data_IF_625362290953
#
_entry.id   IF_625362290953
#
_cell.length_a   1.000
_cell.length_b   1.000
_cell.length_c   1.000
_cell.angle_alpha   90.00
_cell.angle_beta   90.00
_cell.angle_gamma   90.00
#
_symmetry.space_group_name_H-M   'P 1'
#
loop_
_entity.id
_entity.type
_entity.pdbx_description
1 polymer ?
#
# COMPACT_ATOMS: atom_id res chain seq x y z
N UNK A 1 -11.69 2.78 0.02
CA UNK A 1 -10.54 2.33 0.50
C UNK A 1 -9.69 1.89 1.84
N UNK A 2 -9.48 1.06 2.19
CA UNK A 2 -8.73 0.56 3.61
C UNK A 2 -7.80 -0.73 3.71
N UNK A 3 -6.75 -0.72 4.09
CA UNK A 3 -5.94 -1.87 4.38
C UNK A 3 -6.46 -3.07 5.06
N UNK A 4 -6.62 -4.12 4.73
CA UNK A 4 -7.54 -5.48 5.51
C UNK A 4 -6.90 -5.69 6.66
N UNK A 5 -7.60 -5.68 8.18
CA UNK A 5 -7.09 -5.93 9.19
C UNK A 5 -6.02 -7.52 8.74
N UNK A 6 -5.11 -7.92 9.70
CA UNK A 6 -4.08 -8.97 9.67
C UNK A 6 -2.96 -8.65 8.62
N UNK A 7 -3.19 -7.83 7.58
CA UNK A 7 -1.85 -7.62 6.73
C UNK A 7 -0.87 -6.05 7.47
N UNK A 8 0.53 -6.82 7.57
CA UNK A 8 1.45 -6.39 8.22
C UNK A 8 2.30 -5.59 7.68
N UNK A 9 3.00 -4.42 7.37
CA UNK A 9 5.11 -3.95 6.76
C UNK A 9 5.29 -4.82 7.66
N UNK A 10 6.71 -5.67 6.94
CA UNK A 10 7.63 -6.30 7.68
C UNK A 10 8.70 -5.29 6.80
N UNK A 11 9.65 -4.76 7.23
CA UNK A 11 11.20 -4.32 6.68
C UNK A 11 11.76 -6.11 6.85
N UNK A 12 12.83 -6.30 5.48
CA UNK A 12 13.45 -7.20 5.38
C UNK A 12 14.99 -6.90 4.78
N UNK A 13 15.85 -6.62 5.43
CA UNK A 13 16.87 -5.76 5.13
C UNK A 13 16.72 -4.49 4.48
N UNK A 14 17.22 -4.72 2.96
CA UNK A 14 16.40 -3.10 1.93
C UNK A 14 14.98 -3.80 1.73
N UNK A 15 14.36 -4.69 1.82
CA UNK A 15 13.24 -4.97 0.75
C UNK A 15 11.97 -4.84 2.10
N UNK A 16 10.73 -4.21 1.56
CA UNK A 16 9.64 -4.31 2.16
C UNK A 16 8.40 -5.18 2.10
N UNK A 17 7.83 -5.82 2.74
CA UNK A 17 7.35 -7.10 2.73
C UNK A 17 5.97 -6.49 3.51
N UNK A 18 4.77 -7.05 2.57
CA UNK A 18 3.11 -7.21 3.29
C UNK A 18 3.46 -8.53 3.38
N UNK A 19 3.08 -8.82 5.04
CA UNK A 19 2.58 -10.33 5.07
C UNK A 19 1.30 -10.69 5.80
N UNK A 20 0.74 -11.19 5.45
CA UNK A 20 -0.68 -11.68 6.43
C UNK A 20 0.16 -12.36 7.99
N UNK A 21 -0.81 -12.14 8.97
CA UNK A 21 -0.78 -12.28 10.15
C UNK A 21 -2.03 -12.26 11.15
N UNK A 22 -2.21 -13.29 11.51
CA UNK A 22 -3.46 -14.25 11.96
C UNK A 22 -4.08 -15.49 12.13
N UNK A 23 -5.12 -15.88 12.52
CA UNK A 23 -5.80 -16.56 12.46
C UNK A 23 -7.42 -16.56 11.29
N UNK A 24 -7.60 -15.23 10.85
CA UNK A 24 -8.33 -15.24 9.85
C UNK A 24 -7.59 -15.97 8.37
N UNK A 25 -8.79 -15.99 7.45
CA UNK A 25 -8.67 -16.94 5.89
C UNK A 25 -7.68 -16.12 5.22
N UNK A 26 -6.79 -15.36 5.49
CA UNK A 26 -5.65 -14.79 4.54
C UNK A 26 -5.18 -15.84 4.00
N UNK A 27 -5.18 -15.33 2.53
CA UNK A 27 -3.65 -16.76 1.68
C UNK A 27 -2.56 -16.15 2.56
N UNK A 28 -1.73 -16.49 3.28
CA UNK A 28 -0.89 -16.68 3.65
C UNK A 28 0.36 -16.47 2.73
N UNK A 29 0.35 -17.12 1.40
CA UNK A 29 0.62 -17.34 0.31
C UNK A 29 1.01 -15.44 -0.37
N UNK A 30 0.20 -14.99 0.01
CA UNK A 30 -0.04 -13.27 -0.57
C UNK A 30 1.04 -12.71 -0.07
N UNK A 31 2.68 -12.96 -0.23
CA UNK A 31 3.74 -12.01 0.12
C UNK A 31 4.03 -11.00 -1.08
N UNK A 32 3.64 -10.01 -0.80
CA UNK A 32 4.07 -8.36 -1.95
C UNK A 32 5.13 -7.81 -1.45
N UNK A 33 6.31 -7.74 -2.48
CA UNK A 33 7.58 -6.70 -1.72
C UNK A 33 6.57 -5.37 -2.66
N UNK A 34 7.06 -4.94 -1.49
CA UNK A 34 7.16 -3.30 -2.20
C UNK A 34 8.31 -2.66 -1.84
N UNK A 35 8.45 -1.27 -3.20
CA UNK A 35 9.38 -0.55 -3.14
C UNK A 35 9.31 0.51 -2.01
N UNK A 36 10.13 1.40 -1.75
CA UNK A 36 10.63 2.51 -0.68
C UNK A 36 9.26 3.22 -0.74
N UNK A 37 8.46 3.84 -2.50
CA UNK A 37 7.46 4.91 -2.45
C UNK A 37 6.51 3.92 -2.11
N UNK A 38 5.96 2.86 -2.48
CA UNK A 38 4.69 1.99 -2.01
C UNK A 38 5.03 1.81 -0.29
N UNK A 39 6.17 1.15 0.54
CA UNK A 39 6.30 1.00 1.49
C UNK A 39 5.66 2.16 2.31
N UNK A 40 6.16 3.45 2.07
CA UNK A 40 5.87 4.36 2.63
C UNK A 40 4.53 4.72 2.02
N UNK A 41 3.80 4.51 1.13
CA UNK A 41 2.62 5.42 1.51
C UNK A 41 1.78 4.17 1.93
N UNK A 42 1.81 3.07 2.63
CA UNK A 42 1.49 1.96 3.33
C UNK A 42 1.54 1.86 4.57
N UNK A 43 2.44 2.96 5.09
CA UNK A 43 3.05 3.14 6.56
C UNK A 43 1.82 4.22 6.53
N UNK A 44 1.27 5.37 5.87
CA UNK A 44 0.85 6.46 6.29
C UNK A 44 -0.72 5.86 6.03
N UNK A 45 -0.94 5.22 5.04
CA UNK A 45 -2.56 4.99 5.13
C UNK A 45 -2.92 3.78 5.89
N UNK A 46 -2.05 2.91 7.22
CA UNK A 46 -2.39 2.01 7.85
C UNK A 46 -3.10 2.21 8.70
N UNK A 47 -3.99 1.38 9.13
CA UNK A 47 -5.29 1.64 10.39
C UNK A 47 -5.95 3.02 9.80
N UNK A 48 -6.05 3.53 8.65
CA UNK A 48 -6.82 4.65 7.96
C UNK A 48 -7.84 4.22 6.87
N UNK A 49 -8.88 4.96 6.20
CA UNK A 49 -9.21 5.14 5.24
C UNK A 49 -8.61 6.05 4.44
N UNK A 50 -8.67 5.81 2.74
CA UNK A 50 -7.81 6.38 2.30
C UNK A 50 -8.59 6.27 0.66
N UNK A 51 -8.24 7.30 -0.26
CA UNK A 51 -8.74 6.78 -1.74
C UNK A 51 -7.19 7.58 -2.74
N UNK A 52 -7.53 7.09 -3.96
CA UNK A 52 -6.25 7.36 -4.54
C UNK A 52 -5.54 8.96 -4.56
N UNK A 53 -6.83 9.71 -4.57
CA UNK A 53 -6.60 11.06 -4.24
C UNK A 53 -5.15 11.56 -3.15
N UNK A 54 -5.42 10.64 -2.00
CA UNK A 54 -4.60 10.93 -0.70
C UNK A 54 -3.37 9.89 -1.08
N UNK A 55 -3.26 8.69 -1.63
CA UNK A 55 -1.81 8.69 -2.11
C UNK A 55 -1.25 9.27 -2.78
N UNK A 56 -1.94 10.00 -3.91
CA UNK A 56 -1.25 11.02 -4.88
C UNK A 56 -0.59 12.17 -4.11
N UNK A 57 -1.60 13.01 -3.30
CA UNK A 57 -1.33 13.86 -2.00
C UNK A 57 -0.05 13.06 -1.30
N UNK A 58 -0.01 12.10 -0.81
CA UNK A 58 1.26 12.01 -0.11
C UNK A 58 2.63 11.56 -1.30
N UNK A 59 2.43 11.19 -2.45
CA UNK A 59 3.85 11.24 -3.35
C UNK A 59 3.98 12.49 -3.83
N UNK A 60 3.30 13.17 -3.73
CA UNK A 60 3.41 14.68 -4.18
C UNK A 60 4.14 15.32 -3.11
N UNK A 61 3.57 15.53 -1.85
CA UNK A 61 3.91 16.11 -0.67
C UNK A 61 5.26 15.44 -0.40
N UNK A 62 6.01 14.51 -0.45
CA UNK A 62 6.80 13.60 0.20
C UNK A 62 8.21 13.62 -0.96
N UNK A 63 8.06 13.39 -2.65
CA UNK A 63 8.94 13.62 -3.64
C UNK A 63 8.97 14.85 -4.48
N UNK A 64 7.78 15.68 -4.47
CA UNK A 64 7.84 16.64 -5.55
C UNK A 64 7.47 16.54 -6.46
N UNK A 65 6.97 15.74 -7.21
CA UNK A 65 6.54 15.16 -8.47
C UNK A 65 5.00 15.76 -8.98
N UNK A 66 4.97 15.99 -9.96
CA UNK A 66 3.91 16.50 -10.66
C UNK A 66 2.55 15.52 -10.91
N UNK A 67 1.63 16.73 -9.60
CA UNK A 67 0.23 15.95 -9.67
C UNK A 67 -0.01 14.79 -10.61
N UNK A 68 -0.54 15.05 -11.98
CA UNK A 68 -0.92 14.30 -13.00
C UNK A 68 0.06 12.77 -12.67
N UNK A 69 1.22 12.76 -12.49
CA UNK A 69 2.38 11.85 -12.27
C UNK A 69 1.75 11.28 -10.82
N UNK A 70 1.85 12.01 -10.17
CA UNK A 70 1.58 11.15 -8.84
C UNK A 70 0.10 10.20 -8.92
N UNK A 71 -1.17 10.94 -9.39
CA UNK A 71 -2.29 10.63 -9.24
C UNK A 71 -2.14 9.09 -10.68
N UNK A 72 -1.37 9.10 -11.22
CA UNK A 72 -1.43 7.79 -12.05
C UNK A 72 -0.61 6.59 -11.17
N UNK A 73 0.39 6.85 -10.88
CA UNK A 73 1.43 6.11 -10.11
C UNK A 73 0.42 5.84 -8.70
N UNK A 74 -0.30 6.53 -8.14
CA UNK A 74 -1.45 6.30 -7.02
C UNK A 74 -2.34 4.93 -7.18
N UNK A 75 -2.84 5.32 -9.03
CA UNK A 75 -3.78 4.38 -9.49
C UNK A 75 -3.23 2.87 -9.90
N UNK A 76 -2.11 3.01 -10.46
CA UNK A 76 -1.90 1.97 -10.32
C UNK A 76 -1.47 1.11 -9.27
N UNK A 77 -1.02 1.53 -7.80
CA UNK A 77 -0.43 1.21 -6.44
C UNK A 77 -1.84 0.29 -5.96
N UNK A 78 -2.67 1.66 -5.68
CA UNK A 78 -4.13 0.85 -5.34
C UNK A 78 -4.77 -0.36 -6.10
N UNK A 79 -4.74 0.04 -7.66
CA UNK A 79 -5.13 -1.13 -8.18
C UNK A 79 -4.22 -2.58 -7.96
N UNK A 80 -3.43 -2.26 -7.84
CA UNK A 80 -2.47 -3.41 -7.33
C UNK A 80 -2.80 -4.14 -5.69
N UNK A 81 -2.85 -3.10 -5.09
CA UNK A 81 -3.27 -3.49 -3.79
C UNK A 81 -5.17 -4.45 -3.80
N UNK A 82 -5.73 -3.74 -4.40
CA UNK A 82 -6.71 -4.36 -4.93
C UNK A 82 -6.82 -5.43 -5.43
N UNK A 83 -6.16 -6.11 -6.90
CA UNK A 83 -6.36 -7.08 -7.11
C UNK A 83 -5.21 -8.43 -6.01
N UNK A 84 -4.17 -7.66 -5.77
CA UNK A 84 -3.64 -8.65 -4.71
C UNK A 84 -4.56 -8.95 -3.43
N UNK A 85 -5.98 -8.45 -3.19
CA UNK A 85 -6.72 -8.73 -2.18
C UNK A 85 -6.03 -7.74 -0.98
N UNK A 86 -5.20 -7.06 -0.87
CA UNK A 86 -4.98 -6.79 0.72
C UNK A 86 -5.71 -5.54 1.10
N UNK A 87 -6.34 -4.92 -0.05
CA UNK A 87 -7.16 -3.72 0.52
C UNK A 87 -8.71 -4.24 0.29
N UNK A 88 -9.32 -3.54 1.00
CA UNK A 88 -11.22 -3.60 0.85
C UNK A 88 -11.71 -1.93 0.33
N UNK A 89 -12.84 -2.12 -0.46
CA UNK A 89 -13.23 -1.23 -0.78
C UNK A 89 -13.97 -0.27 0.18
#
# INVERSE_FOLDING_TARGET
MRIKQGFKLRTVGKEYIVAGEGLAQIDFNKLISLNSSAAYLWQEVEGKDFDEKTLADLLVSKYGIPPGQALTDANDIARSWIDAGIVEE
#
